data_IF_485803757513
#
_entry.id   IF_485803757513
#
_cell.length_a   1.000
_cell.length_b   1.000
_cell.length_c   1.000
_cell.angle_alpha   90.00
_cell.angle_beta   90.00
_cell.angle_gamma   90.00
#
_symmetry.space_group_name_H-M   'P 1'
#
loop_
_entity.id
_entity.type
_entity.pdbx_description
1 polymer ?
#
# COMPACT_ATOMS: atom_id res chain seq x y z
N UNK A 1 0.18 -14.52 -6.70
CA UNK A 1 -0.04 -12.84 -6.64
C UNK A 1 -1.19 -12.65 -7.66
N UNK A 2 -2.18 -11.82 -7.11
CA UNK A 2 -3.12 -11.50 -7.03
C UNK A 2 -3.03 -10.92 -8.83
N UNK A 3 -4.59 -10.46 -9.37
CA UNK A 3 -4.49 -9.50 -10.23
C UNK A 3 -4.69 -8.20 -10.46
N UNK A 4 -4.18 -7.11 -11.05
CA UNK A 4 -4.15 -5.98 -10.88
C UNK A 4 -5.93 -5.15 -10.45
N UNK A 5 -6.62 -5.76 -11.25
CA UNK A 5 -8.29 -5.81 -11.20
C UNK A 5 -8.48 -6.27 -9.27
N UNK A 6 -7.81 -7.01 -8.86
CA UNK A 6 -7.88 -7.58 -7.89
C UNK A 6 -7.61 -6.61 -6.61
N UNK A 7 -6.33 -6.75 -7.06
CA UNK A 7 -5.42 -5.05 -6.25
C UNK A 7 -6.60 -4.31 -6.18
N UNK A 8 -6.81 -3.42 -6.95
CA UNK A 8 -8.06 -2.29 -7.03
C UNK A 8 -9.01 -2.60 -6.70
N UNK A 9 -9.68 -3.88 -6.33
CA UNK A 9 -10.72 -3.83 -6.09
C UNK A 9 -10.42 -4.05 -4.07
N UNK A 10 -9.19 -4.45 -4.02
CA UNK A 10 -8.97 -4.69 -2.23
C UNK A 10 -8.98 -2.97 -2.15
N UNK A 11 -8.41 -2.13 -2.70
CA UNK A 11 -8.30 -0.97 -2.47
C UNK A 11 -9.29 -0.02 -2.23
N UNK A 12 -10.38 -0.63 -3.28
CA UNK A 12 -11.84 0.07 -2.89
C UNK A 12 -12.50 -0.12 -1.99
N UNK A 13 -12.55 -1.88 -1.37
CA UNK A 13 -13.09 -2.04 -0.15
C UNK A 13 -12.38 -1.31 0.93
N UNK A 14 -11.17 -1.50 0.89
CA UNK A 14 -10.54 -1.01 2.36
C UNK A 14 -10.71 0.50 2.32
N UNK A 15 -11.04 1.60 1.21
CA UNK A 15 -11.27 3.23 1.09
C UNK A 15 -12.59 3.09 1.80
N UNK A 16 -13.74 2.20 1.29
CA UNK A 16 -15.17 2.36 1.65
C UNK A 16 -15.08 1.84 3.44
N UNK A 17 -14.20 0.74 4.21
CA UNK A 17 -14.06 0.70 5.53
C UNK A 17 -13.70 1.96 5.91
N UNK A 18 -12.35 2.28 5.28
CA UNK A 18 -12.41 4.20 5.95
C UNK A 18 -13.09 4.78 6.14
N UNK A 19 -14.29 5.04 5.15
CA UNK A 19 -15.02 6.02 4.84
C UNK A 19 -16.40 6.17 6.05
N UNK A 20 -16.73 4.42 6.18
CA UNK A 20 -17.95 4.06 7.22
C UNK A 20 -16.82 3.98 8.69
N UNK A 21 -15.28 4.54 8.97
CA UNK A 21 -15.21 4.46 10.40
C UNK A 21 -14.96 2.58 10.83
N UNK A 22 -15.20 1.38 9.88
CA UNK A 22 -14.62 0.53 10.13
C UNK A 22 -13.63 0.32 9.90
N UNK A 23 -12.86 -0.70 10.23
CA UNK A 23 -11.15 -1.30 10.53
C UNK A 23 -11.44 -2.57 10.20
N UNK A 24 -10.81 -3.18 9.56
CA UNK A 24 -10.60 -5.26 9.24
C UNK A 24 -10.03 -5.68 10.07
N UNK A 25 -10.38 -6.90 10.31
CA UNK A 25 -9.32 -7.32 11.96
C UNK A 25 -8.76 -7.82 11.17
N UNK A 26 -8.64 -8.37 10.36
CA UNK A 26 -6.90 -8.48 9.33
C UNK A 26 -6.02 -7.47 9.27
N UNK A 27 -6.62 -6.22 9.05
CA UNK A 27 -5.68 -5.52 9.28
C UNK A 27 -4.75 -4.93 10.49
N UNK A 28 -5.67 -4.47 11.37
CA UNK A 28 -5.36 -4.59 12.82
C UNK A 28 -4.39 -5.86 13.61
N UNK A 29 -4.91 -7.35 13.18
CA UNK A 29 -3.51 -7.88 13.65
C UNK A 29 -1.93 -7.73 12.67
N UNK A 30 -2.29 -7.62 11.34
CA UNK A 30 -1.33 -7.54 10.64
C UNK A 30 -0.59 -6.20 10.95
N UNK A 31 -0.95 -5.36 11.75
CA UNK A 31 -0.43 -4.07 12.44
C UNK A 31 0.30 -4.27 13.47
N UNK A 32 -0.16 -4.84 14.72
CA UNK A 32 0.19 -5.84 16.01
C UNK A 32 1.23 -7.10 15.61
N UNK A 33 1.38 -7.58 14.69
CA UNK A 33 2.20 -9.01 14.48
C UNK A 33 3.90 -8.47 13.55
N UNK A 34 4.01 -7.59 14.47
CA UNK A 34 5.56 -6.91 13.91
C UNK A 34 6.33 -7.90 13.61
N UNK A 35 6.82 -9.09 14.15
CA UNK A 35 7.75 -10.54 14.09
C UNK A 35 7.20 -10.64 12.42
N UNK A 36 6.41 -11.16 11.89
CA UNK A 36 6.38 -11.31 10.81
C UNK A 36 6.71 -10.80 9.85
N UNK A 37 7.06 -9.65 9.36
CA UNK A 37 7.82 -8.50 8.38
C UNK A 37 9.57 -8.90 8.67
N UNK A 38 10.23 -9.40 9.58
CA UNK A 38 11.23 -9.29 9.34
C UNK A 38 11.76 -10.38 7.93
N UNK A 39 10.97 -10.84 7.91
CA UNK A 39 11.78 -12.08 6.59
C UNK A 39 11.30 -11.10 5.31
N UNK A 40 10.32 -10.10 4.77
CA UNK A 40 10.05 -9.71 3.95
C UNK A 40 8.98 -8.58 3.76
N UNK A 41 8.45 -8.25 2.38
CA UNK A 41 7.05 -7.66 2.12
C UNK A 41 6.53 -8.48 0.90
N UNK A 42 5.40 -8.94 1.17
CA UNK A 42 4.69 -8.94 -0.51
C UNK A 42 3.42 -8.46 -0.23
N UNK A 43 3.77 -6.77 -0.98
CA UNK A 43 2.72 -5.61 -1.28
C UNK A 43 2.14 -5.66 -3.09
N UNK A 44 0.81 -5.72 -2.56
CA UNK A 44 -0.17 -5.83 -3.91
C UNK A 44 0.07 -5.12 -4.50
N UNK A 45 0.03 -3.86 -3.97
CA UNK A 45 -0.39 -2.34 -4.73
C UNK A 45 1.41 -1.58 -4.60
N UNK A 46 1.24 -0.65 -5.61
CA UNK A 46 2.56 0.74 -5.24
C UNK A 46 1.44 1.76 -5.43
N UNK A 47 1.77 2.27 -4.50
CA UNK A 47 1.01 3.60 -4.34
C UNK A 47 2.09 5.12 -4.26
N UNK A 48 1.89 6.21 -5.37
CA UNK A 48 2.96 7.17 -5.30
C UNK A 48 2.10 8.30 -4.88
N UNK A 49 2.16 8.93 -3.34
CA UNK A 49 1.49 9.89 -3.06
C UNK A 49 1.84 11.06 -2.60
N UNK A 50 1.21 11.57 -1.80
CA UNK A 50 1.84 12.72 -1.58
C UNK A 50 2.42 12.35 0.21
N UNK A 51 3.20 13.15 0.85
CA UNK A 51 3.98 13.13 2.22
C UNK A 51 3.01 13.95 3.23
N UNK A 52 1.64 14.74 2.51
CA UNK A 52 0.74 14.93 3.36
C UNK A 52 0.54 14.40 4.43
N UNK A 53 0.73 14.49 5.97
CA UNK A 53 0.15 13.37 6.97
C UNK A 53 -0.93 12.95 6.93
N UNK A 54 -2.09 13.78 6.42
CA UNK A 54 -3.38 13.67 6.80
C UNK A 54 -3.92 12.24 5.52
N UNK A 55 -2.95 11.71 4.75
CA UNK A 55 -3.33 10.85 3.45
C UNK A 55 -2.23 9.32 3.65
N UNK A 56 -2.38 9.18 5.08
CA UNK A 56 -1.27 7.62 4.84
C UNK A 56 -1.88 6.64 4.19
N UNK A 57 -1.24 6.84 2.92
CA UNK A 57 -2.16 5.11 2.16
C UNK A 57 -2.67 4.01 3.24
N UNK A 58 -2.00 3.29 4.02
CA UNK A 58 -2.42 2.31 4.93
C UNK A 58 -3.70 2.79 5.63
N UNK A 59 -4.00 3.78 5.85
CA UNK A 59 -5.16 3.76 6.80
C UNK A 59 -5.74 4.52 5.91
N UNK A 60 -5.88 5.43 4.78
CA UNK A 60 -7.12 5.57 3.62
C UNK A 60 -7.44 4.24 3.11
N UNK A 61 -6.42 3.39 2.92
CA UNK A 61 -7.15 2.03 1.96
C UNK A 61 -7.19 1.41 3.26
N UNK A 62 -7.50 1.06 4.95
CA UNK A 62 -7.56 0.02 5.81
C UNK A 62 -6.30 -0.65 4.95
N UNK A 63 -4.90 -1.42 5.04
CA UNK A 63 -4.32 -1.77 4.52
C UNK A 63 -3.52 -2.27 6.07
N UNK A 64 -3.03 -3.39 5.49
CA UNK A 64 -1.26 -3.99 6.70
C UNK A 64 -0.86 -3.93 6.43
N UNK A 65 0.66 -3.27 7.52
CA UNK A 65 2.02 -3.46 7.12
C UNK A 65 2.57 -4.73 5.90
N UNK A 66 2.97 -4.13 5.10
CA UNK A 66 3.41 -5.30 4.08
C UNK A 66 2.51 -5.10 2.67
N UNK A 67 1.60 -4.88 2.65
CA UNK A 67 0.62 -4.98 1.84
C UNK A 67 0.60 -3.92 0.53
N UNK A 68 0.97 -2.81 1.13
CA UNK A 68 1.49 -1.47 0.22
C UNK A 68 3.03 -0.84 0.17
N UNK A 69 3.38 -1.13 -1.21
CA UNK A 69 4.81 -0.98 -1.44
C UNK A 69 4.27 1.18 -1.58
N UNK A 70 4.77 1.94 -0.73
CA UNK A 70 4.51 3.43 -0.54
C UNK A 70 5.64 4.14 -0.82
N UNK A 71 5.44 4.92 -1.90
CA UNK A 71 6.49 6.14 -2.58
C UNK A 71 5.45 7.59 -2.33
N UNK A 72 6.43 8.45 -0.89
CA UNK A 72 5.76 9.32 -0.79
C UNK A 72 6.60 10.59 -1.07
N UNK A 73 6.26 11.73 -1.69
CA UNK A 73 6.85 12.69 -1.70
C UNK A 73 5.94 14.17 -1.95
N UNK A 74 6.14 15.29 -1.39
CA UNK A 74 5.43 16.53 -1.43
C UNK A 74 5.04 16.87 -2.74
N UNK A 75 3.40 17.06 -2.92
CA UNK A 75 2.58 17.27 -3.82
C UNK A 75 3.20 15.91 -4.89
N UNK A 76 3.24 14.83 -4.87
CA UNK A 76 3.30 13.69 -5.38
C UNK A 76 3.60 13.68 -6.45
N UNK A 77 5.08 14.24 -6.58
CA UNK A 77 5.56 14.50 -8.02
C UNK A 77 5.91 12.91 -8.60
N UNK A 78 5.80 13.22 -9.55
CA UNK A 78 6.68 11.69 -10.34
C UNK A 78 8.02 12.04 -10.70
N UNK A 79 9.32 11.95 -10.57
CA UNK A 79 10.88 12.44 -10.68
C UNK A 79 11.43 11.23 -10.91
N UNK A 80 12.39 11.05 -11.71
CA UNK A 80 13.37 10.09 -11.86
C UNK A 80 13.23 9.17 -10.29
N UNK A 81 14.11 9.34 -8.89
CA UNK A 81 13.82 8.76 -8.00
C UNK A 81 12.21 7.75 -8.08
N UNK A 82 11.04 8.18 -7.82
CA UNK A 82 10.30 8.02 -7.92
C UNK A 82 9.77 6.79 -8.69
N UNK A 83 10.27 7.51 -9.95
CA UNK A 83 9.79 6.10 -10.92
C UNK A 83 10.71 4.99 -10.42
N UNK A 84 11.85 5.42 -10.01
CA UNK A 84 13.16 3.41 -10.25
C UNK A 84 12.62 3.35 -9.00
N UNK A 85 11.40 3.89 -7.62
CA UNK A 85 10.63 3.39 -6.57
C UNK A 85 9.79 2.17 -7.59
N UNK A 86 9.11 2.97 -8.45
CA UNK A 86 8.12 2.49 -8.90
C UNK A 86 9.00 0.65 -9.59
N UNK A 87 9.82 0.77 -10.16
CA UNK A 87 10.09 -0.06 -11.18
C UNK A 87 10.89 -1.07 -9.97
N UNK A 88 11.58 -0.55 -8.75
CA UNK A 88 12.11 -1.60 -8.07
C UNK A 88 10.93 -2.14 -7.34
N UNK A 89 9.86 -2.16 -7.28
CA UNK A 89 8.83 -2.95 -6.09
C UNK A 89 8.41 -3.60 -7.56
N UNK A 90 8.01 -3.24 -8.44
CA UNK A 90 7.29 -4.07 -9.92
C UNK A 90 8.63 -5.26 -10.02
N UNK A 91 9.92 -4.97 -9.92
CA UNK A 91 10.49 -5.90 -10.55
C UNK A 91 10.73 -7.14 -9.52
N UNK A 92 11.03 -6.66 -8.12
CA UNK A 92 11.22 -7.15 -7.04
C UNK A 92 10.41 -7.69 -6.38
N UNK A 93 9.44 -7.47 -6.33
CA UNK A 93 7.87 -8.02 -5.76
C UNK A 93 6.79 -8.55 -6.71
N UNK A 94 6.79 -8.28 -8.11
CA UNK A 94 5.92 -8.43 -9.12
C UNK A 94 4.85 -7.76 -8.86
N UNK A 95 5.30 -6.38 -7.74
CA UNK A 95 3.28 -5.92 -7.54
C UNK A 95 2.52 -5.91 -9.09
N UNK A 96 1.60 -5.85 -8.60
CA UNK A 96 0.62 -5.75 -10.46
C UNK A 96 -0.26 -4.62 -10.54
N UNK A 97 -0.06 -3.66 -9.96
CA UNK A 97 -0.98 -2.18 -9.66
C UNK A 97 -0.17 -0.88 -9.24
N UNK A 98 0.09 -0.42 -9.96
CA UNK A 98 0.49 1.12 -9.52
C UNK A 98 -0.79 2.16 -9.26
#
# INVERSE_FOLDING_TARGET
>A
MITASDALERLKEGNQRFLSGVRSIDTIVKQIQRENFVEGQEPFAIILGCSDSRVPAEIIFDQGLGDLFVIRVAGNIVAPSQVGSVEFAAERFGTPLV
#
